data_IF_009956696894
#
_entry.id   IF_009956696894
#
_cell.length_a   1.000
_cell.length_b   1.000
_cell.length_c   1.000
_cell.angle_alpha   90.00
_cell.angle_beta   90.00
_cell.angle_gamma   90.00
#
_symmetry.space_group_name_H-M   'P 1'
#
loop_
_entity.id
_entity.type
_entity.pdbx_description
1 polymer ?
#
# COMPACT_ATOMS: atom_id res chain seq x y z
N UNK A 1 34.50 -34.91 8.13
CA UNK A 1 34.64 -33.50 9.53
C UNK A 1 35.88 -32.97 8.98
N UNK A 2 37.30 -33.71 8.85
CA UNK A 2 38.90 -33.30 8.65
C UNK A 2 39.15 -32.57 7.45
N UNK A 3 37.87 -32.78 6.49
CA UNK A 3 38.16 -32.14 5.46
C UNK A 3 37.46 -30.48 4.21
N UNK A 4 36.90 -29.94 5.45
CA UNK A 4 35.37 -28.96 5.38
C UNK A 4 36.43 -28.52 6.15
N UNK A 5 36.88 -26.80 5.27
CA UNK A 5 37.33 -25.35 5.66
C UNK A 5 36.10 -25.06 6.80
N UNK A 6 36.84 -24.08 8.42
CA UNK A 6 36.12 -24.22 9.61
C UNK A 6 35.38 -22.94 8.78
N UNK A 7 33.91 -22.55 9.56
CA UNK A 7 33.55 -21.65 9.27
C UNK A 7 32.54 -21.35 7.65
N UNK A 8 32.55 -22.28 6.87
CA UNK A 8 31.39 -22.12 5.81
C UNK A 8 30.43 -23.18 6.73
N UNK A 9 29.10 -22.72 5.45
CA UNK A 9 28.15 -23.54 5.82
C UNK A 9 27.86 -24.96 5.79
N UNK A 10 29.04 -25.95 5.47
CA UNK A 10 28.69 -26.65 5.10
C UNK A 10 29.23 -27.51 6.06
N UNK A 11 30.45 -26.78 6.95
CA UNK A 11 31.40 -27.10 8.24
C UNK A 11 30.23 -26.99 9.20
N UNK A 12 29.55 -25.99 9.10
CA UNK A 12 28.31 -25.75 10.22
C UNK A 12 27.50 -26.65 10.32
N UNK A 13 26.83 -27.30 9.44
CA UNK A 13 26.03 -28.36 8.99
C UNK A 13 25.99 -29.58 9.69
N UNK A 14 27.48 -29.78 9.04
CA UNK A 14 28.33 -30.97 9.56
C UNK A 14 28.60 -31.53 11.11
N UNK A 15 28.80 -30.19 11.67
CA UNK A 15 29.58 -30.17 12.78
C UNK A 15 27.78 -29.94 14.40
N UNK A 16 26.60 -29.59 13.56
CA UNK A 16 25.50 -29.80 13.97
C UNK A 16 24.70 -31.21 13.81
N UNK A 17 24.90 -31.53 12.60
CA UNK A 17 24.38 -32.82 12.79
C UNK A 17 25.15 -34.20 13.28
N UNK A 18 26.26 -34.08 13.31
CA UNK A 18 27.23 -35.05 14.49
C UNK A 18 27.04 -34.48 15.85
N UNK A 19 26.61 -33.50 16.05
CA UNK A 19 26.53 -33.33 17.63
C UNK A 19 25.34 -33.84 17.96
N UNK A 20 24.29 -33.59 16.68
CA UNK A 20 22.64 -34.05 17.56
C UNK A 20 22.57 -35.52 17.40
N UNK A 21 23.52 -36.53 16.54
CA UNK A 21 23.99 -37.70 16.84
C UNK A 21 23.96 -37.95 17.81
N UNK A 22 25.30 -37.61 18.35
CA UNK A 22 25.97 -38.00 19.50
C UNK A 22 25.38 -37.49 20.60
N UNK A 23 24.51 -36.86 20.66
CA UNK A 23 23.48 -36.59 21.55
C UNK A 23 22.70 -37.51 21.86
N UNK A 24 21.56 -37.62 20.88
CA UNK A 24 21.07 -38.86 20.62
C UNK A 24 21.51 -40.59 21.09
N UNK A 25 22.78 -40.50 20.52
CA UNK A 25 23.35 -41.60 21.37
C UNK A 25 23.86 -41.85 23.04
N UNK A 26 24.14 -40.78 22.82
CA UNK A 26 24.58 -40.97 24.63
C UNK A 26 23.81 -40.38 25.02
N UNK A 27 22.58 -40.56 25.07
CA UNK A 27 21.11 -39.75 26.22
C UNK A 27 20.13 -40.95 25.59
N UNK A 28 19.60 -41.63 27.20
CA UNK A 28 18.50 -42.68 26.57
C UNK A 28 17.46 -42.21 26.32
N UNK A 29 16.90 -43.03 25.35
CA UNK A 29 15.60 -42.60 24.63
C UNK A 29 14.79 -41.52 25.27
N UNK A 30 14.60 -41.84 26.06
CA UNK A 30 13.39 -40.59 27.16
C UNK A 30 13.88 -39.15 27.68
N UNK A 31 15.24 -39.14 27.83
CA UNK A 31 15.81 -37.69 27.80
C UNK A 31 16.40 -36.93 27.09
N UNK A 32 16.30 -37.39 25.85
CA UNK A 32 16.83 -37.12 24.53
C UNK A 32 15.47 -36.20 23.90
N UNK A 33 14.00 -37.62 23.96
CA UNK A 33 13.23 -36.83 23.42
C UNK A 33 12.57 -35.37 24.25
N UNK A 34 12.34 -35.87 25.60
CA UNK A 34 12.44 -34.86 26.34
C UNK A 34 12.89 -33.24 26.25
N UNK A 35 14.50 -33.22 26.18
CA UNK A 35 14.91 -32.10 25.77
C UNK A 35 14.59 -31.30 24.32
N UNK A 36 14.33 -32.47 23.38
CA UNK A 36 13.89 -31.72 22.13
C UNK A 36 12.29 -31.49 21.90
N UNK A 37 11.75 -31.44 22.97
CA UNK A 37 10.28 -30.94 23.12
C UNK A 37 10.47 -29.76 24.04
N UNK A 38 11.45 -29.65 25.14
CA UNK A 38 11.86 -28.57 25.96
C UNK A 38 12.56 -27.42 25.18
N UNK A 39 13.34 -27.61 24.03
CA UNK A 39 13.76 -26.77 22.78
C UNK A 39 12.35 -26.39 22.19
N UNK A 40 11.80 -27.45 21.55
CA UNK A 40 10.68 -26.57 20.36
C UNK A 40 9.41 -25.55 21.71
N UNK A 41 9.26 -26.04 22.55
CA UNK A 41 8.87 -25.08 23.23
C UNK A 41 8.96 -23.60 23.94
N UNK A 42 10.30 -23.91 24.61
CA UNK A 42 11.16 -22.98 24.88
C UNK A 42 11.26 -21.95 23.28
N UNK A 43 11.25 -22.47 21.94
CA UNK A 43 11.51 -21.69 20.69
C UNK A 43 10.20 -21.22 20.62
N UNK A 44 8.98 -21.65 20.69
CA UNK A 44 7.23 -21.19 20.67
C UNK A 44 7.48 -20.29 21.65
N UNK A 45 7.49 -20.41 22.74
CA UNK A 45 7.42 -19.34 24.10
C UNK A 45 8.38 -17.95 23.53
N UNK A 46 9.71 -18.42 23.01
CA UNK A 46 10.27 -17.51 22.80
C UNK A 46 10.01 -16.08 21.30
N UNK A 47 9.34 -17.00 20.38
CA UNK A 47 8.23 -16.40 19.50
C UNK A 47 7.25 -15.60 20.12
N UNK A 48 6.90 -16.21 20.83
CA UNK A 48 5.57 -15.14 21.44
C UNK A 48 5.52 -13.98 21.86
N UNK A 49 6.69 -14.44 23.03
CA UNK A 49 7.31 -13.37 23.86
C UNK A 49 7.71 -11.83 22.82
N UNK A 50 8.57 -12.30 21.89
CA UNK A 50 8.95 -11.75 21.05
C UNK A 50 7.72 -10.47 20.10
N UNK A 51 6.47 -11.99 19.53
CA UNK A 51 5.67 -11.24 18.83
C UNK A 51 4.64 -10.30 19.26
N UNK A 52 4.59 -10.61 21.35
CA UNK A 52 3.61 -9.87 21.71
C UNK A 52 4.33 -8.54 22.67
N UNK A 53 5.87 -8.24 22.62
CA UNK A 53 6.40 -7.28 23.13
C UNK A 53 7.35 -6.74 22.04
N UNK A 54 8.11 -6.77 21.35
CA UNK A 54 8.84 -6.30 19.98
C UNK A 54 8.39 -6.15 18.83
N UNK A 55 6.93 -6.93 18.17
CA UNK A 55 6.59 -6.55 17.31
C UNK A 55 5.09 -6.94 17.21
N UNK A 56 4.19 -5.79 18.33
CA UNK A 56 3.01 -6.19 18.36
C UNK A 56 2.45 -4.49 17.21
N UNK A 57 1.82 -5.60 16.37
CA UNK A 57 1.25 -4.61 15.29
C UNK A 57 -0.37 -4.39 16.01
N UNK A 58 -0.08 -3.34 16.78
CA UNK A 58 -1.19 -2.06 17.18
C UNK A 58 -2.03 -2.07 16.29
N UNK A 59 -3.40 -2.80 15.91
CA UNK A 59 -4.06 -2.67 14.82
C UNK A 59 -4.88 -0.82 14.84
N UNK A 60 -4.07 0.10 15.40
CA UNK A 60 -4.11 1.59 14.80
C UNK A 60 -3.33 1.91 14.04
N UNK A 61 -1.93 1.17 14.29
CA UNK A 61 -0.73 0.96 13.59
C UNK A 61 -1.10 0.65 11.97
N UNK A 62 -1.46 -0.16 12.02
CA UNK A 62 -2.22 -1.12 10.74
C UNK A 62 -3.17 -0.62 9.87
N UNK A 63 -3.86 0.37 10.65
CA UNK A 63 -4.94 0.72 9.90
C UNK A 63 -4.59 1.76 9.30
N UNK A 64 -3.15 2.74 10.55
CA UNK A 64 -3.00 3.91 9.61
C UNK A 64 -1.77 3.50 8.40
N UNK A 65 -0.79 2.50 8.67
CA UNK A 65 -0.50 2.10 7.33
C UNK A 65 -0.94 1.61 6.02
N UNK A 66 -2.05 0.94 6.27
CA UNK A 66 -3.14 0.59 5.28
C UNK A 66 -3.93 1.76 4.90
N UNK A 67 -4.45 2.73 5.57
CA UNK A 67 -4.78 4.20 4.92
C UNK A 67 -3.97 5.18 4.31
N UNK A 68 -2.25 4.89 4.72
CA UNK A 68 -1.16 5.04 3.66
C UNK A 68 -0.92 4.43 2.37
N UNK A 69 -0.96 3.24 2.76
CA UNK A 69 -1.31 2.38 1.33
C UNK A 69 -1.95 2.62 0.11
N UNK A 70 -3.15 3.25 1.20
CA UNK A 70 -4.54 3.29 -0.15
C UNK A 70 -4.17 4.70 -1.11
N UNK A 71 -3.69 5.55 -0.28
CA UNK A 71 -3.24 7.23 -0.96
C UNK A 71 -1.63 6.54 -1.83
N UNK A 72 -1.29 6.08 -1.38
CA UNK A 72 0.32 5.70 -2.06
C UNK A 72 -0.17 4.57 -3.62
N UNK A 73 -1.58 3.70 -3.62
CA UNK A 73 -2.12 3.11 -4.71
C UNK A 73 -2.71 4.01 -5.46
N UNK A 74 -3.13 5.43 -4.90
CA UNK A 74 -4.00 6.38 -6.13
C UNK A 74 -2.46 6.99 -6.94
N UNK A 75 -1.46 7.36 -6.14
CA UNK A 75 -0.18 7.93 -6.79
C UNK A 75 0.46 6.93 -7.79
N UNK A 76 0.41 5.53 -7.63
CA UNK A 76 0.73 4.50 -8.19
C UNK A 76 -0.14 4.33 -9.34
N UNK A 77 -1.34 4.02 -9.09
CA UNK A 77 -2.72 4.49 -10.46
C UNK A 77 -1.83 6.11 -11.41
N UNK A 78 -1.81 7.18 -11.08
CA UNK A 78 -1.70 8.21 -11.89
C UNK A 78 -0.40 7.84 -12.69
N UNK A 79 0.91 7.38 -12.16
CA UNK A 79 2.06 6.87 -12.62
C UNK A 79 1.94 5.84 -13.69
N UNK A 80 1.07 4.68 -13.52
CA UNK A 80 0.44 3.50 -14.49
C UNK A 80 -0.22 4.52 -15.56
N UNK A 81 -1.19 5.78 -15.53
CA UNK A 81 -1.91 6.52 -16.29
C UNK A 81 -0.42 7.12 -17.01
N UNK A 82 0.09 7.69 -16.58
CA UNK A 82 1.40 8.49 -16.98
C UNK A 82 2.43 7.76 -18.06
N UNK A 83 2.73 6.26 -17.50
CA UNK A 83 3.25 5.28 -18.33
C UNK A 83 2.65 4.98 -19.75
N UNK A 84 1.49 4.83 -19.45
CA UNK A 84 -0.08 4.01 -20.42
C UNK A 84 -0.05 5.17 -21.30
N UNK A 85 0.50 6.35 -21.50
CA UNK A 85 0.66 7.20 -22.49
C UNK A 85 1.78 7.66 -23.89
N UNK A 86 2.67 6.31 -22.97
CA UNK A 86 4.37 6.40 -23.94
C UNK A 86 3.98 4.58 -24.36
N UNK A 87 3.65 3.74 -22.93
CA UNK A 87 3.72 2.26 -23.75
C UNK A 87 2.49 1.98 -23.67
N UNK A 88 2.79 0.32 -23.90
CA UNK A 88 1.13 -0.03 -23.57
C UNK A 88 1.14 -0.86 -22.34
N UNK A 89 -0.23 -0.66 -21.83
CA UNK A 89 -0.65 -0.98 -20.75
C UNK A 89 -0.61 -2.67 -19.82
N UNK A 90 0.32 -2.67 -19.15
CA UNK A 90 0.84 -3.93 -18.78
C UNK A 90 -0.28 -4.67 -17.77
N UNK A 91 -1.30 -5.26 -18.01
CA UNK A 91 -2.98 -5.63 -17.60
C UNK A 91 -2.37 -6.12 -16.11
N UNK A 92 -1.43 -6.96 -15.96
CA UNK A 92 -0.94 -7.81 -15.08
C UNK A 92 -0.56 -7.17 -13.67
N UNK A 93 0.04 -5.73 -14.16
CA UNK A 93 0.39 -4.62 -13.03
C UNK A 93 -0.90 -4.10 -12.78
N UNK A 94 -1.72 -3.51 -13.61
CA UNK A 94 -3.43 -2.83 -13.28
C UNK A 94 -4.06 -3.98 -12.11
N UNK A 95 -4.06 -5.12 -12.74
CA UNK A 95 -5.06 -6.31 -11.63
C UNK A 95 -3.83 -6.21 -10.31
N UNK A 96 -2.81 -6.20 -10.66
CA UNK A 96 -2.24 -6.44 -8.67
C UNK A 96 -2.25 -5.41 -8.42
N UNK A 97 -2.19 -4.24 -8.91
CA UNK A 97 -2.79 -3.25 -8.19
C UNK A 97 -4.27 -2.87 -7.49
N UNK A 98 -4.80 -3.52 -7.99
CA UNK A 98 -6.24 -3.50 -7.93
C UNK A 98 -6.70 -4.48 -7.00
N UNK A 99 -5.67 -5.45 -7.19
CA UNK A 99 -6.16 -6.66 -5.67
C UNK A 99 -5.65 -5.99 -4.32
N UNK A 100 -4.28 -5.75 -4.29
CA UNK A 100 -3.53 -4.53 -3.68
C UNK A 100 -4.76 -3.47 -3.22
N UNK A 101 -5.30 -2.82 -3.42
CA UNK A 101 -6.10 -1.85 -3.10
C UNK A 101 -7.02 -2.16 -2.72
N UNK A 102 -8.30 -3.05 -3.42
CA UNK A 102 -9.53 -3.67 -2.65
C UNK A 102 -8.94 -4.70 -1.19
N UNK A 103 -7.96 -5.10 -1.13
CA UNK A 103 -7.09 -5.78 0.40
C UNK A 103 -6.96 -4.98 0.72
N UNK A 104 -6.47 -3.51 1.01
CA UNK A 104 -5.97 -2.40 2.14
C UNK A 104 -7.49 -1.92 2.74
N UNK A 105 -8.57 -1.61 1.47
CA UNK A 105 -9.31 -1.09 1.90
C UNK A 105 -10.63 -2.01 2.73
N UNK A 106 -10.20 -2.92 2.10
CA UNK A 106 -11.23 -4.20 2.96
C UNK A 106 -10.59 -4.51 4.36
N UNK A 107 -9.44 -4.60 4.30
CA UNK A 107 -8.79 -4.43 5.99
C UNK A 107 -9.46 -3.12 7.18
N UNK A 108 -9.20 -2.20 6.43
CA UNK A 108 -9.87 -0.81 6.92
C UNK A 108 -11.19 -0.69 7.36
N UNK A 109 -11.93 -1.16 6.87
CA UNK A 109 -13.23 -1.59 6.76
C UNK A 109 -13.67 -2.51 7.94
N UNK A 110 -13.05 -3.71 8.06
CA UNK A 110 -12.96 -4.43 8.96
C UNK A 110 -12.13 -4.00 10.38
N UNK A 111 -11.03 -3.51 10.12
CA UNK A 111 -10.45 -2.89 11.51
C UNK A 111 -10.79 -1.36 12.38
N UNK A 112 -11.46 -0.71 11.08
CA UNK A 112 -11.74 0.57 11.95
C UNK A 112 -12.90 0.71 12.90
N UNK A 113 -13.74 0.00 12.91
CA UNK A 113 -14.70 -0.04 13.93
C UNK A 113 -13.89 -0.92 15.64
N UNK A 114 -12.69 -1.50 15.33
CA UNK A 114 -12.01 -2.01 16.36
C UNK A 114 -11.34 -1.03 17.23
N UNK A 115 -11.00 -0.37 16.46
CA UNK A 115 -10.15 0.84 16.16
C UNK A 115 -10.72 2.20 17.20
N UNK A 116 -11.29 2.50 16.21
CA UNK A 116 -12.40 3.85 16.88
C UNK A 116 -13.31 3.90 17.09
N UNK A 117 -14.09 4.12 18.62
CA UNK A 117 -15.15 3.88 19.09
C UNK A 117 -15.66 5.22 19.07
N UNK A 118 -15.88 6.33 18.71
CA UNK A 118 -16.67 7.49 18.51
C UNK A 118 -17.29 7.39 17.31
N UNK A 119 -18.56 7.72 17.00
CA UNK A 119 -19.36 7.68 15.41
C UNK A 119 -19.18 8.59 14.89
N UNK A 120 -18.44 9.55 15.67
CA UNK A 120 -18.38 11.17 14.35
C UNK A 120 -16.78 10.78 13.81
N UNK A 121 -15.94 10.08 14.27
CA UNK A 121 -14.50 9.77 13.37
C UNK A 121 -14.75 8.30 12.74
N UNK A 122 -15.50 6.95 13.15
CA UNK A 122 -15.77 6.32 12.41
C UNK A 122 -16.70 6.78 10.79
N UNK A 123 -17.60 7.88 10.99
CA UNK A 123 -18.01 8.44 10.14
C UNK A 123 -17.00 9.15 9.20
N UNK A 124 -16.56 9.77 9.75
CA UNK A 124 -15.30 10.81 8.90
C UNK A 124 -14.74 9.48 8.32
N UNK A 125 -14.03 9.02 8.65
CA UNK A 125 -13.15 7.54 7.97
C UNK A 125 -13.54 6.80 7.10
N UNK A 126 -15.08 6.59 7.05
CA UNK A 126 -16.39 5.83 6.25
C UNK A 126 -16.01 7.09 5.03
N UNK A 127 -16.09 8.26 5.24
CA UNK A 127 -16.46 9.15 4.24
C UNK A 127 -15.34 9.09 3.07
N UNK A 128 -14.28 8.84 3.64
CA UNK A 128 -12.87 9.38 3.02
C UNK A 128 -12.85 7.59 2.40
N UNK A 129 -13.08 6.41 2.91
CA UNK A 129 -13.26 5.40 1.93
C UNK A 129 -14.00 5.19 0.64
N UNK A 130 -14.96 6.18 0.87
CA UNK A 130 -15.88 5.90 -0.05
C UNK A 130 -15.49 6.89 -1.10
N UNK A 131 -15.56 8.25 -1.00
CA UNK A 131 -14.60 9.29 -1.95
C UNK A 131 -13.29 8.38 -2.59
N UNK A 132 -12.11 7.97 -1.63
CA UNK A 132 -11.42 7.03 -2.14
C UNK A 132 -11.65 5.84 -2.76
N UNK A 133 -12.65 5.15 -2.54
CA UNK A 133 -13.23 3.99 -3.95
C UNK A 133 -13.55 4.77 -5.16
N UNK A 134 -14.74 5.94 -5.41
CA UNK A 134 -15.06 6.18 -6.04
C UNK A 134 -14.07 6.71 -7.22
N UNK A 135 -12.97 7.38 -6.63
CA UNK A 135 -11.54 8.00 -7.27
C UNK A 135 -11.25 6.73 -7.92
N UNK A 136 -11.27 5.42 -6.82
CA UNK A 136 -10.47 4.09 -8.00
C UNK A 136 -11.04 3.44 -8.66
N UNK A 137 -12.25 3.58 -8.78
CA UNK A 137 -13.10 3.14 -9.98
C UNK A 137 -12.93 4.19 -10.71
N UNK A 138 -12.99 5.60 -11.45
CA UNK A 138 -12.82 6.33 -12.00
C UNK A 138 -11.46 5.93 -12.62
N UNK A 139 -10.33 6.12 -11.89
CA UNK A 139 -8.85 6.28 -12.62
C UNK A 139 -8.90 4.55 -13.24
N UNK A 140 -9.38 3.45 -12.84
CA UNK A 140 -9.44 2.24 -13.70
C UNK A 140 -10.21 2.13 -14.82
N UNK A 141 -11.44 2.92 -14.71
CA UNK A 141 -11.97 3.20 -16.00
C UNK A 141 -11.26 4.09 -17.17
N UNK A 142 -10.66 4.87 -16.70
CA UNK A 142 -9.72 5.48 -17.75
C UNK A 142 -8.75 4.53 -17.82
N UNK A 143 -7.61 3.68 -17.26
CA UNK A 143 -7.25 2.78 -18.10
C UNK A 143 -7.80 1.86 -19.37
N UNK A 144 -8.89 1.85 -19.34
CA UNK A 144 -9.70 1.18 -19.87
C UNK A 144 -9.82 2.04 -21.28
N UNK A 145 -10.15 3.10 -21.23
CA UNK A 145 -9.95 4.00 -22.13
C UNK A 145 -9.06 4.13 -22.99
N UNK A 146 -8.03 4.27 -22.08
CA UNK A 146 -6.19 4.47 -22.37
C UNK A 146 -6.30 3.39 -23.53
N UNK A 147 -6.28 2.11 -22.68
CA UNK A 147 -5.39 1.15 -23.46
C UNK A 147 -6.14 1.16 -25.21
N UNK A 148 -7.80 1.61 -25.42
CA UNK A 148 -8.52 1.81 -27.08
C UNK A 148 -7.76 2.50 -28.21
N UNK A 149 -7.08 3.77 -27.72
CA UNK A 149 -6.99 5.11 -28.50
C UNK A 149 -4.97 5.76 -28.48
N UNK A 150 -5.46 5.10 -29.70
CA UNK A 150 -3.45 5.90 -29.92
C UNK A 150 -4.16 7.69 -30.17
N UNK A 151 -3.33 8.46 -29.05
CA UNK A 151 -3.66 9.43 -28.98
C UNK A 151 -2.79 10.59 -29.91
N UNK A 152 -3.34 11.97 -30.13
CA UNK A 152 -2.30 12.80 -30.53
C UNK A 152 -1.84 13.76 -29.34
N UNK A 153 -0.36 14.29 -29.91
CA UNK A 153 0.42 14.80 -28.49
C UNK A 153 -0.43 16.09 -27.57
N UNK A 154 -1.37 16.67 -28.01
CA UNK A 154 -2.49 17.69 -27.64
C UNK A 154 -2.88 16.76 -26.52
N UNK A 155 -3.68 15.90 -26.87
CA UNK A 155 -4.56 15.22 -25.23
C UNK A 155 -3.64 14.66 -24.57
N UNK A 156 -2.01 14.45 -25.22
CA UNK A 156 -1.24 13.77 -23.95
C UNK A 156 -0.45 14.66 -22.82
N UNK A 157 -0.62 15.98 -23.54
CA UNK A 157 0.34 17.07 -22.76
C UNK A 157 -1.07 17.10 -21.88
N UNK A 158 -2.67 17.38 -22.29
CA UNK A 158 -3.57 17.86 -20.84
C UNK A 158 -3.26 16.57 -20.05
N UNK A 159 -3.64 15.21 -20.61
CA UNK A 159 -3.34 13.99 -19.48
C UNK A 159 -1.98 14.21 -18.17
N UNK A 160 -1.03 14.91 -19.03
CA UNK A 160 0.15 15.23 -18.19
C UNK A 160 -0.28 15.91 -17.33
N UNK A 161 -0.58 17.22 -17.65
CA UNK A 161 -0.70 17.75 -16.49
C UNK A 161 -1.46 17.67 -16.00
N UNK A 162 -3.00 17.11 -16.27
CA UNK A 162 -4.22 16.41 -15.18
C UNK A 162 -3.35 15.66 -14.09
N UNK A 163 -2.38 14.71 -14.61
CA UNK A 163 -2.13 13.96 -13.60
C UNK A 163 -0.97 14.29 -12.70
N UNK A 164 -0.52 15.75 -12.92
CA UNK A 164 0.71 16.23 -12.19
C UNK A 164 -0.40 17.64 -11.60
N UNK A 165 -1.44 18.37 -11.37
CA UNK A 165 -2.12 18.54 -10.61
C UNK A 165 -2.57 17.85 -9.51
N UNK A 166 -3.14 16.53 -10.26
CA UNK A 166 -4.17 15.65 -9.06
C UNK A 166 -2.94 14.72 -8.19
N UNK A 167 -1.74 14.33 -8.53
CA UNK A 167 -1.21 14.11 -7.74
C UNK A 167 -0.38 15.07 -6.74
N UNK A 168 0.09 16.35 -7.06
CA UNK A 168 -0.13 17.42 -5.99
C UNK A 168 -0.89 17.45 -5.11
N UNK A 169 -2.67 17.83 -5.45
CA UNK A 169 -3.48 17.79 -4.45
C UNK A 169 -3.52 16.48 -3.27
N UNK A 170 -3.51 15.24 -4.14
CA UNK A 170 -3.23 13.75 -3.39
C UNK A 170 -2.16 14.38 -2.24
N UNK A 171 -1.10 14.51 -2.43
CA UNK A 171 0.11 14.96 -1.44
C UNK A 171 -0.51 15.88 -0.31
N UNK A 172 -0.65 17.14 -0.96
CA UNK A 172 -1.74 18.10 0.18
C UNK A 172 -2.57 17.16 0.36
N UNK A 173 -3.67 16.68 0.22
CA UNK A 173 -4.51 16.20 1.49
C UNK A 173 -3.24 14.64 2.29
N UNK A 174 -2.50 13.84 2.07
CA UNK A 174 -1.67 13.42 2.75
C UNK A 174 -1.03 14.12 3.68
N UNK A 175 -0.54 14.83 3.51
CA UNK A 175 -0.16 16.03 4.41
C UNK A 175 -1.43 16.38 5.55
N UNK A 176 -2.20 16.81 5.26
CA UNK A 176 -2.90 17.41 5.95
C UNK A 176 -3.70 16.06 6.77
N UNK A 177 -3.95 14.68 6.69
CA UNK A 177 -3.85 13.52 7.17
C UNK A 177 -2.97 13.05 8.14
N UNK A 178 -1.71 13.89 8.01
CA UNK A 178 0.40 13.07 8.71
C UNK A 178 0.61 11.86 8.29
N UNK A 179 0.22 11.55 6.71
CA UNK A 179 0.73 10.35 6.07
C UNK A 179 2.00 10.80 5.83
N UNK A 180 2.59 9.63 5.11
CA UNK A 180 3.72 9.82 4.25
C UNK A 180 3.87 10.37 2.82
N UNK A 181 4.23 11.59 2.59
CA UNK A 181 4.35 12.44 1.14
C UNK A 181 4.74 10.92 -0.21
N UNK A 182 4.74 11.27 -0.86
CA UNK A 182 5.62 10.57 -2.56
C UNK A 182 6.38 11.63 -2.51
N UNK A 183 7.73 11.52 -2.35
CA UNK A 183 8.79 12.10 -2.55
C UNK A 183 8.98 12.54 -4.38
N UNK A 184 8.30 12.58 -5.04
CA UNK A 184 8.28 13.10 -6.73
C UNK A 184 7.00 14.18 -6.41
N UNK A 185 7.45 15.29 -6.22
CA UNK A 185 6.95 16.80 -6.89
C UNK A 185 7.87 17.14 -7.77
N UNK A 186 7.09 17.59 -8.96
CA UNK A 186 7.40 18.24 -10.09
C UNK A 186 7.24 19.88 -9.98
N UNK A 187 7.59 20.46 -10.16
CA UNK A 187 7.89 21.91 -9.75
C UNK A 187 6.41 22.21 -10.61
N UNK A 188 5.35 22.84 -10.15
CA UNK A 188 3.90 23.38 -10.44
C UNK A 188 4.41 24.99 -10.79
N UNK A 189 4.98 25.08 -12.03
CA UNK A 189 5.57 26.23 -13.09
C UNK A 189 4.02 26.50 -13.71
N UNK A 190 2.73 27.72 -13.64
CA UNK A 190 2.66 28.13 -14.31
C UNK A 190 1.93 27.53 -15.46
N UNK A 191 1.15 26.16 -15.49
CA UNK A 191 0.25 25.82 -16.26
C UNK A 191 -1.17 25.98 -16.02
N UNK A 192 -1.95 25.33 -16.94
CA UNK A 192 -3.47 26.00 -16.82
C UNK A 192 -3.98 24.49 -16.61
N UNK A 193 -4.43 24.38 -15.08
CA UNK A 193 -5.23 23.14 -15.30
C UNK A 193 -6.88 22.64 -16.19
N UNK A 194 -6.55 22.05 -17.07
CA UNK A 194 -7.29 21.99 -17.71
C UNK A 194 -7.94 19.98 -17.93
N UNK A 195 -8.79 19.90 -17.72
CA UNK A 195 -10.05 18.94 -17.94
C UNK A 195 -10.92 17.96 -18.41
N UNK A 196 -10.58 18.71 -19.89
CA UNK A 196 -11.25 18.71 -21.28
C UNK A 196 -10.54 18.02 -22.36
N UNK A 197 -10.63 16.84 -22.98
CA UNK A 197 -9.43 16.95 -24.27
C UNK A 197 -10.43 16.56 -25.02
N UNK A 198 -10.54 17.58 -26.16
CA UNK A 198 -11.45 17.30 -27.57
C UNK A 198 -11.00 16.01 -28.58
N UNK A 199 -12.46 15.73 -28.83
CA UNK A 199 -13.14 14.40 -29.26
C UNK A 199 -12.80 13.14 -28.50
N UNK A 200 -12.46 13.18 -27.26
CA UNK A 200 -12.62 12.20 -26.29
C UNK A 200 -13.80 13.05 -24.82
N UNK A 201 -14.71 12.83 -25.04
CA UNK A 201 -16.08 12.87 -24.13
C UNK A 201 -16.08 12.24 -22.88
N UNK A 202 -16.10 11.06 -23.33
CA UNK A 202 -15.59 9.61 -22.21
C UNK A 202 -14.72 10.04 -21.05
N UNK A 203 -13.47 9.88 -21.49
CA UNK A 203 -12.74 10.47 -21.01
C UNK A 203 -11.88 11.33 -20.17
N UNK A 204 -13.08 12.89 -21.14
CA UNK A 204 -13.19 14.13 -19.99
C UNK A 204 -14.10 14.12 -18.80
N UNK A 205 -15.07 12.94 -18.70
CA UNK A 205 -15.81 12.61 -17.99
C UNK A 205 -15.29 12.32 -17.01
N UNK A 206 -14.29 11.33 -16.80
CA UNK A 206 -14.16 10.59 -16.05
C UNK A 206 -12.48 11.59 -15.25
N UNK A 207 -11.52 11.96 -16.13
CA UNK A 207 -11.28 12.95 -15.34
C UNK A 207 -12.10 13.96 -14.71
N UNK A 208 -13.48 14.92 -15.22
CA UNK A 208 -13.77 15.39 -14.26
C UNK A 208 -14.68 14.86 -12.97
N UNK A 209 -15.16 13.99 -12.53
CA UNK A 209 -15.20 13.42 -12.23
C UNK A 209 -14.38 12.80 -10.53
N UNK A 210 -12.84 12.07 -11.06
CA UNK A 210 -11.86 11.91 -10.47
C UNK A 210 -11.45 13.52 -9.43
N UNK A 211 -11.44 14.58 -10.58
CA UNK A 211 -11.10 15.59 -9.70
C UNK A 211 -12.05 16.37 -8.60
N UNK A 212 -13.63 15.90 -9.19
CA UNK A 212 -14.28 16.64 -8.63
C UNK A 212 -14.18 15.49 -7.17
N UNK A 213 -14.46 14.70 -7.34
CA UNK A 213 -14.28 13.08 -5.77
C UNK A 213 -12.68 13.71 -4.94
N UNK A 214 -11.58 13.83 -5.45
CA UNK A 214 -10.66 14.85 -5.34
C UNK A 214 -10.54 15.61 -4.33
N UNK A 215 -11.61 17.17 -4.98
CA UNK A 215 -12.00 18.33 -4.66
C UNK A 215 -12.69 18.14 -3.52
N UNK A 216 -13.72 16.80 -3.22
CA UNK A 216 -14.27 16.98 -2.26
C UNK A 216 -13.40 15.97 -1.05
N UNK A 217 -12.86 15.20 -0.96
CA UNK A 217 -11.81 14.72 -0.27
C UNK A 217 -11.02 15.76 0.54
N UNK A 218 -10.56 16.91 -0.40
CA UNK A 218 -9.64 17.84 -0.18
C UNK A 218 -10.84 18.66 1.30
N UNK A 219 -11.63 18.91 0.65
CA UNK A 219 -12.50 19.92 1.84
C UNK A 219 -12.92 19.27 2.65
N UNK A 220 -13.03 17.49 2.59
CA UNK A 220 -13.39 16.65 3.81
C UNK A 220 -12.62 16.78 4.20
N UNK A 221 -11.01 17.04 4.29
CA UNK A 221 -9.73 16.74 5.60
C UNK A 221 -9.26 18.17 5.63
N UNK A 222 -9.65 19.20 4.90
CA UNK A 222 -9.40 20.15 5.33
C UNK A 222 -10.44 21.49 6.50
N UNK A 223 -11.77 20.61 6.59
CA UNK A 223 -12.77 21.19 7.36
C UNK A 223 -12.45 20.30 9.01
N UNK A 224 -12.19 18.90 8.83
CA UNK A 224 -11.62 18.36 10.03
C UNK A 224 -10.30 19.19 10.76
N UNK A 225 -9.12 19.65 9.86
CA UNK A 225 -7.87 20.51 10.26
C UNK A 225 -8.28 21.63 10.69
N UNK A 226 -9.32 22.13 10.49
CA UNK A 226 -10.00 23.82 10.64
C UNK A 226 -10.30 23.84 12.19
N UNK A 227 -11.36 22.03 12.31
CA UNK A 227 -11.94 22.20 13.70
C UNK A 227 -11.27 21.70 15.03
N UNK A 228 -9.86 21.53 14.75
CA UNK A 228 -8.75 20.48 16.12
C UNK A 228 -7.96 22.31 15.95
N UNK A 229 -8.28 23.25 15.54
CA UNK A 229 -7.64 24.53 15.61
C UNK A 229 -8.45 25.26 16.05
#
# INVERSE_FOLDING_TARGET
>A
MYTATPGTIIHALFVTCFALSMTTLAIGETMAVFLRVAYIVSAVLFVLVINRFFFPTSLVSQVRYNLQLLFHMHHMYLRMLEDSLTNQLDYWRICDAQIQYHTALAQIRNDLPKVEKDEKDRSYYNRILNITWCMASEIQQMFFQIKHKKRGAEARKIMEQYILYTDYVLNQIQEMLHLKKEKKLKNIEEMKYQRYIEGEPELSSLMTQYARNLSRLYVLVLRRVRNEY
#
